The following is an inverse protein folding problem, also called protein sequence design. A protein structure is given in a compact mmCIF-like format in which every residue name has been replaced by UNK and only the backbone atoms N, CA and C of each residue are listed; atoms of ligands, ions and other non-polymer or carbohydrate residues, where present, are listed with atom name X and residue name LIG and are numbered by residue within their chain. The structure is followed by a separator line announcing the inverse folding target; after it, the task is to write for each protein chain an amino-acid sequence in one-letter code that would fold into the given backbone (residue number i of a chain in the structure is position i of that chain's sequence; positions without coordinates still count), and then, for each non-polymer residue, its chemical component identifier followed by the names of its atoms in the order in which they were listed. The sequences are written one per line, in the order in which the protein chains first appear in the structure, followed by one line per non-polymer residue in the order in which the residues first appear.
data_IF_296438018241
#
_entry.id   IF_296438018241
#
_cell.length_a   1.000
_cell.length_b   1.000
_cell.length_c   1.000
_cell.angle_alpha   90.00
_cell.angle_beta   90.00
_cell.angle_gamma   90.00
#
_symmetry.space_group_name_H-M   'P 1'
#
loop_
_entity.id
_entity.type
_entity.pdbx_description
1 polymer ?
#
# COMPACT_ATOMS: atom_id res chain seq x y z
N UNK A 1 5.02 -58.74 -34.84
CA UNK A 1 5.81 -59.24 -34.08
C UNK A 1 6.18 -58.35 -32.81
N UNK A 2 6.28 -57.19 -33.14
CA UNK A 2 6.57 -56.48 -32.41
C UNK A 2 6.05 -56.59 -30.55
N UNK A 3 5.23 -56.59 -31.01
CA UNK A 3 4.20 -56.59 -29.28
C UNK A 3 4.69 -57.71 -28.61
N UNK A 4 4.65 -58.80 -29.66
CA UNK A 4 4.92 -60.44 -28.44
C UNK A 4 6.27 -60.18 -28.03
N UNK A 5 7.35 -59.44 -28.56
CA UNK A 5 9.06 -59.26 -28.31
C UNK A 5 8.81 -58.43 -26.95
N UNK A 6 7.79 -57.08 -27.22
CA UNK A 6 7.70 -56.81 -25.81
C UNK A 6 7.09 -57.06 -24.43
N UNK A 7 6.30 -58.05 -24.65
CA UNK A 7 5.65 -58.71 -23.85
C UNK A 7 6.77 -59.60 -23.19
N UNK A 8 7.20 -60.54 -24.28
CA UNK A 8 8.75 -61.30 -23.41
C UNK A 8 9.52 -60.75 -22.85
N UNK A 9 9.60 -59.37 -23.74
CA UNK A 9 10.88 -58.93 -22.53
C UNK A 9 10.09 -58.77 -20.85
N UNK A 10 9.16 -57.66 -21.04
CA UNK A 10 8.42 -57.43 -19.62
C UNK A 10 8.37 -58.77 -18.94
N UNK A 11 8.51 -60.25 -19.60
CA UNK A 11 7.84 -60.87 -18.30
C UNK A 11 9.41 -61.70 -18.14
N UNK A 12 10.46 -61.35 -18.95
CA UNK A 12 11.69 -61.92 -18.27
C UNK A 12 12.75 -61.16 -17.12
N UNK A 13 12.36 -60.18 -17.15
CA UNK A 13 13.41 -59.10 -16.45
C UNK A 13 11.99 -58.81 -15.43
N UNK A 14 11.33 -58.79 -14.68
CA UNK A 14 9.71 -57.82 -14.12
C UNK A 14 10.84 -57.22 -13.09
N UNK A 15 11.34 -57.71 -12.35
CA UNK A 15 11.84 -57.10 -11.06
C UNK A 15 12.66 -55.88 -11.18
N UNK A 16 13.75 -56.04 -12.08
CA UNK A 16 14.30 -54.98 -12.45
C UNK A 16 13.45 -53.61 -13.38
N UNK A 17 12.52 -53.95 -14.32
CA UNK A 17 11.96 -53.28 -14.69
C UNK A 17 10.85 -52.45 -14.03
N UNK A 18 10.05 -53.29 -13.10
CA UNK A 18 9.66 -52.66 -11.89
C UNK A 18 9.97 -51.99 -11.31
N UNK A 19 11.22 -52.31 -10.40
CA UNK A 19 12.02 -51.23 -9.65
C UNK A 19 12.33 -49.50 -10.61
N UNK A 20 12.69 -50.00 -12.00
CA UNK A 20 13.00 -48.90 -12.34
C UNK A 20 11.60 -47.73 -13.04
N UNK A 21 10.74 -48.85 -13.07
CA UNK A 21 9.26 -47.94 -12.99
C UNK A 21 9.05 -47.24 -12.03
N UNK A 22 9.26 -47.81 -10.71
CA UNK A 22 9.19 -47.00 -9.12
C UNK A 22 10.08 -45.93 -9.23
N UNK A 23 11.22 -46.16 -9.19
CA UNK A 23 12.37 -45.07 -9.35
C UNK A 23 12.25 -43.65 -10.34
N UNK A 24 11.23 -44.20 -11.24
CA UNK A 24 10.79 -43.03 -12.29
C UNK A 24 9.58 -42.35 -11.55
N UNK A 25 8.42 -43.32 -11.38
CA UNK A 25 7.69 -42.63 -10.64
C UNK A 25 7.45 -41.87 -8.92
N UNK A 26 8.58 -42.60 -8.45
CA UNK A 26 8.96 -41.70 -7.10
C UNK A 26 9.59 -40.17 -7.64
N UNK A 27 10.51 -40.54 -8.77
CA UNK A 27 11.78 -39.39 -8.99
C UNK A 27 10.45 -37.82 -9.46
N UNK A 28 9.33 -38.64 -10.45
CA UNK A 28 8.19 -37.72 -10.81
C UNK A 28 6.89 -37.24 -10.06
N UNK A 29 7.34 -38.35 -8.88
CA UNK A 29 6.13 -37.61 -7.94
C UNK A 29 7.02 -36.37 -6.87
N UNK A 30 8.09 -36.76 -6.61
CA UNK A 30 9.10 -35.88 -5.66
C UNK A 30 9.37 -34.20 -6.22
N UNK A 31 9.78 -34.44 -7.50
CA UNK A 31 9.77 -33.03 -8.66
C UNK A 31 8.22 -32.28 -8.79
N UNK A 32 7.19 -33.27 -9.04
CA UNK A 32 6.04 -32.57 -9.25
C UNK A 32 5.52 -31.88 -7.74
N UNK A 33 5.95 -32.71 -6.46
CA UNK A 33 5.18 -32.43 -5.38
C UNK A 33 5.88 -30.66 -4.90
N UNK A 34 7.13 -31.06 -5.30
CA UNK A 34 8.46 -29.72 -5.42
C UNK A 34 8.20 -28.36 -5.92
N UNK A 35 7.99 -28.45 -7.30
CA UNK A 35 7.14 -27.65 -8.01
C UNK A 35 5.82 -27.14 -7.85
N UNK A 36 4.93 -27.91 -6.99
CA UNK A 36 3.57 -27.39 -6.74
C UNK A 36 3.75 -26.94 -5.31
N UNK A 37 4.72 -27.40 -4.37
CA UNK A 37 5.21 -26.53 -3.08
C UNK A 37 5.72 -24.86 -3.66
N UNK A 38 6.68 -24.86 -3.78
CA UNK A 38 7.66 -23.93 -4.63
C UNK A 38 5.75 -22.80 -5.14
N UNK A 39 4.93 -23.27 -5.87
CA UNK A 39 4.31 -22.17 -6.31
C UNK A 39 3.06 -21.27 -5.93
N UNK A 40 2.51 -22.65 -4.67
CA UNK A 40 1.86 -22.06 -3.67
C UNK A 40 2.62 -21.57 -2.40
N UNK A 41 4.06 -21.90 -2.24
CA UNK A 41 4.50 -20.63 -1.40
C UNK A 41 4.08 -19.67 -2.36
N UNK A 42 5.04 -19.19 -3.48
CA UNK A 42 5.10 -18.06 -4.03
C UNK A 42 3.86 -17.66 -4.21
N UNK A 43 2.59 -17.89 -4.63
CA UNK A 43 1.22 -17.73 -4.64
C UNK A 43 0.71 -16.51 -3.36
N UNK A 44 1.30 -17.53 -2.44
CA UNK A 44 0.80 -16.80 -0.83
C UNK A 44 2.10 -16.28 -0.49
N UNK A 45 2.88 -16.29 -0.42
CA UNK A 45 4.09 -14.64 -0.25
C UNK A 45 3.50 -13.62 -1.01
N UNK A 46 2.89 -14.05 -2.72
CA UNK A 46 2.45 -12.52 -3.03
C UNK A 46 1.32 -12.05 -2.85
N UNK A 47 0.18 -13.03 -2.34
CA UNK A 47 -0.73 -12.85 -1.55
C UNK A 47 -0.78 -11.50 -0.11
N UNK A 48 0.23 -12.22 0.66
CA UNK A 48 0.19 -11.58 1.81
C UNK A 48 0.96 -10.05 1.51
N UNK A 49 2.35 -10.25 0.46
CA UNK A 49 2.96 -8.98 0.03
C UNK A 49 1.99 -7.78 -0.22
N UNK A 50 0.50 -8.20 -0.89
CA UNK A 50 -0.61 -7.74 -1.37
C UNK A 50 -1.25 -6.94 0.14
N UNK A 51 -1.49 -7.61 1.09
CA UNK A 51 -2.31 -6.82 2.28
C UNK A 51 -1.07 -6.09 3.18
N UNK A 52 0.08 -5.86 2.85
CA UNK A 52 1.09 -5.23 3.16
C UNK A 52 1.50 -3.66 2.96
N UNK A 53 0.81 -3.65 1.80
CA UNK A 53 0.53 -2.50 0.78
C UNK A 53 1.06 -1.98 -0.25
N UNK A 54 1.64 -0.90 -0.34
CA UNK A 54 1.97 -0.20 -1.44
C UNK A 54 3.68 -1.14 -2.17
N UNK A 55 3.56 -0.88 -2.89
CA UNK A 55 5.24 -1.68 -3.00
C UNK A 55 6.00 -0.30 -3.81
N UNK A 56 5.58 0.48 -4.19
CA UNK A 56 6.26 1.71 -4.89
C UNK A 56 6.20 3.06 -4.46
N UNK A 57 7.01 3.42 -4.08
CA UNK A 57 7.23 5.13 -3.20
C UNK A 57 7.66 5.67 -4.54
N UNK A 58 6.88 6.59 -4.66
CA UNK A 58 7.53 7.88 -5.34
C UNK A 58 7.23 9.53 -4.67
N UNK A 59 8.80 9.70 -4.21
CA UNK A 59 9.06 10.86 -3.76
C UNK A 59 9.64 11.82 -5.21
N UNK A 60 9.76 13.14 -4.89
CA UNK A 60 9.98 14.15 -5.60
C UNK A 60 11.77 13.66 -5.47
N UNK A 61 12.03 14.92 -6.76
CA UNK A 61 13.44 14.53 -6.88
C UNK A 61 13.94 15.78 -5.88
N UNK A 62 15.24 15.73 -5.10
CA UNK A 62 15.54 16.88 -4.42
C UNK A 62 16.69 17.69 -5.13
N UNK A 63 16.53 18.66 -5.35
CA UNK A 63 17.37 19.81 -5.95
C UNK A 63 18.94 20.25 -5.43
N UNK A 64 18.56 19.69 -4.49
CA UNK A 64 19.72 19.87 -3.43
C UNK A 64 21.00 19.63 -3.06
N UNK A 65 21.82 19.62 -3.60
CA UNK A 65 23.06 18.74 -2.66
C UNK A 65 23.10 18.39 -1.25
N UNK A 66 23.55 17.65 -1.11
CA UNK A 66 24.04 16.80 -0.04
C UNK A 66 24.90 17.48 0.95
N UNK A 67 25.66 18.92 1.04
CA UNK A 67 26.31 19.35 1.69
C UNK A 67 26.84 19.12 2.61
N UNK A 68 27.87 18.12 2.69
CA UNK A 68 28.64 17.34 4.45
C UNK A 68 29.57 18.30 4.73
N UNK A 69 29.85 18.95 5.76
CA UNK A 69 30.68 19.89 6.12
C UNK A 69 31.00 19.22 7.49
N UNK A 70 32.27 18.47 7.43
CA UNK A 70 32.86 17.58 8.90
C UNK A 70 31.84 16.83 9.24
N UNK A 71 31.12 16.08 9.18
CA UNK A 71 30.25 15.16 9.37
C UNK A 71 28.31 15.86 9.94
N UNK A 72 28.46 17.13 9.85
CA UNK A 72 27.33 17.61 10.23
C UNK A 72 26.86 18.00 8.80
N UNK A 73 25.05 17.45 8.48
CA UNK A 73 24.87 17.79 7.25
C UNK A 73 23.99 18.95 7.48
N UNK A 74 24.54 19.95 6.56
CA UNK A 74 23.91 21.41 6.78
C UNK A 74 23.23 21.79 5.47
N UNK A 75 21.68 20.71 5.75
CA UNK A 75 20.41 21.29 5.17
C UNK A 75 20.08 22.47 5.73
N UNK A 76 19.59 23.33 4.76
CA UNK A 76 19.06 24.35 5.31
C UNK A 76 17.51 23.57 5.55
N UNK A 77 16.83 23.79 6.72
CA UNK A 77 15.53 23.66 6.60
C UNK A 77 14.50 23.95 5.42
N UNK A 78 14.87 23.26 4.37
CA UNK A 78 13.79 23.85 2.98
C UNK A 78 12.88 22.43 3.35
N UNK A 79 11.28 23.24 2.99
CA UNK A 79 10.32 22.51 2.82
C UNK A 79 10.12 21.60 2.00
N UNK A 80 11.34 21.13 1.36
CA UNK A 80 11.55 20.03 0.27
C UNK A 80 10.88 20.63 -0.67
N UNK A 81 11.28 19.48 -1.34
CA UNK A 81 10.17 19.39 -2.88
C UNK A 81 8.72 18.76 -3.02
N UNK A 82 8.16 18.98 -3.26
CA UNK A 82 6.97 18.63 -3.49
C UNK A 82 6.47 17.99 -5.15
N UNK A 83 5.69 16.82 -5.17
CA UNK A 83 5.10 16.50 -5.97
C UNK A 83 3.54 17.09 -5.88
N UNK A 84 3.34 17.42 -7.46
CA UNK A 84 1.95 18.07 -7.94
C UNK A 84 0.71 16.99 -7.61
N UNK A 85 -0.44 17.24 -6.87
CA UNK A 85 -1.46 16.11 -7.11
C UNK A 85 -1.95 16.34 -8.21
N UNK A 86 -2.10 17.15 -9.11
CA UNK A 86 -2.68 17.46 -10.57
C UNK A 86 -1.59 16.53 -11.53
N UNK A 87 -0.60 15.94 -11.25
CA UNK A 87 0.18 14.89 -12.02
C UNK A 87 -0.47 13.38 -11.63
N UNK A 88 -0.69 13.31 -10.44
CA UNK A 88 -1.58 12.24 -9.67
C UNK A 88 -2.19 10.91 -10.97
N UNK A 89 -2.65 11.49 -11.84
CA UNK A 89 -3.63 10.52 -12.64
C UNK A 89 -2.48 10.05 -13.99
N UNK A 90 -1.91 11.15 -14.05
CA UNK A 90 -0.37 10.08 -15.05
C UNK A 90 0.27 8.59 -14.70
N UNK A 91 -0.44 8.91 -13.29
CA UNK A 91 0.33 7.23 -13.03
C UNK A 91 -0.41 6.32 -13.80
N UNK A 92 -1.75 6.20 -13.90
CA UNK A 92 -2.38 5.83 -14.92
C UNK A 92 -2.51 5.49 -16.26
N UNK A 93 -1.43 6.78 -16.78
CA UNK A 93 -0.77 6.90 -17.80
C UNK A 93 0.12 5.63 -18.36
N UNK A 94 0.99 5.30 -17.49
CA UNK A 94 2.40 4.55 -17.70
C UNK A 94 1.95 3.32 -18.79
N UNK A 95 2.61 2.66 -19.38
CA UNK A 95 1.96 1.58 -20.08
C UNK A 95 1.90 0.40 -19.38
N UNK A 96 1.97 0.17 -17.73
CA UNK A 96 2.02 -0.80 -16.87
C UNK A 96 0.47 0.00 -16.38
N UNK A 97 -0.42 0.74 -16.84
CA UNK A 97 -1.68 0.92 -15.89
C UNK A 97 -2.37 -0.05 -15.66
N UNK A 98 -2.54 -1.11 -16.04
CA UNK A 98 -3.24 -2.38 -15.59
C UNK A 98 -3.14 -2.93 -14.42
N UNK A 99 -1.67 -3.21 -14.14
CA UNK A 99 -0.71 -3.97 -12.98
C UNK A 99 -1.01 -2.39 -12.08
N UNK A 100 -1.25 -1.50 -11.94
CA UNK A 100 -1.53 -0.32 -11.06
C UNK A 100 -2.81 -0.16 -10.09
N UNK A 101 -2.92 -1.45 -8.97
CA UNK A 101 -4.23 -1.43 -8.39
C UNK A 101 -5.01 -0.12 -7.47
N UNK A 102 -3.94 0.33 -7.32
CA UNK A 102 -3.94 1.73 -6.62
C UNK A 102 -2.90 2.79 -6.30
N UNK A 103 -3.49 3.94 -5.98
CA UNK A 103 -2.17 4.73 -5.11
C UNK A 103 -2.97 5.85 -3.99
N UNK A 104 -1.86 6.02 -2.99
CA UNK A 104 -2.21 7.09 -1.70
C UNK A 104 -1.32 8.33 -1.98
N UNK A 105 -1.24 9.50 -2.06
CA UNK A 105 -0.80 10.72 -1.91
C UNK A 105 -0.72 10.36 0.03
N UNK A 106 0.60 11.03 -0.05
CA UNK A 106 0.89 11.18 1.58
C UNK A 106 1.39 12.69 1.71
N UNK A 107 0.99 13.70 3.09
CA UNK A 107 1.22 14.79 3.13
C UNK A 107 0.99 14.73 4.56
N UNK A 108 2.29 15.05 5.25
CA UNK A 108 2.37 14.78 6.45
C UNK A 108 2.72 16.56 6.63
N UNK A 109 1.89 16.75 7.70
CA UNK A 109 2.21 18.54 7.97
C UNK A 109 2.60 18.39 9.65
N UNK A 110 3.44 19.00 10.29
CA UNK A 110 3.36 19.32 11.49
C UNK A 110 2.50 20.17 12.41
N UNK A 111 1.42 20.01 13.25
CA UNK A 111 0.27 20.62 13.47
C UNK A 111 0.22 21.15 14.91
N UNK A 112 -0.14 21.94 15.61
CA UNK A 112 -0.54 22.60 16.64
C UNK A 112 -2.10 21.44 17.44
N UNK A 113 -2.14 20.68 18.18
CA UNK A 113 -2.95 20.08 18.93
C UNK A 113 -3.50 21.35 20.26
N UNK A 114 -4.12 21.88 20.15
CA UNK A 114 -4.59 22.88 21.30
C UNK A 114 -5.69 21.92 22.22
N UNK A 115 -5.96 21.23 23.63
CA UNK A 115 -6.76 20.91 24.34
C UNK A 115 -6.30 21.54 25.75
N UNK A 116 -7.03 21.67 26.35
CA UNK A 116 -7.23 22.11 28.13
C UNK A 116 -6.07 23.27 27.97
N UNK A 117 -6.01 24.22 27.61
CA UNK A 117 -4.93 25.32 27.51
C UNK A 117 -3.31 25.02 27.26
N UNK A 118 -3.62 23.50 26.97
CA UNK A 118 -2.37 23.52 26.35
C UNK A 118 -1.78 22.75 24.58
N UNK A 119 -1.27 23.12 24.46
CA UNK A 119 -0.45 22.86 23.05
C UNK A 119 0.18 21.61 23.29
N UNK A 120 0.07 20.99 22.18
CA UNK A 120 0.92 19.62 21.50
C UNK A 120 1.50 19.50 20.21
N UNK A 121 2.74 19.20 19.57
CA UNK A 121 3.04 19.12 17.99
C UNK A 121 2.31 17.94 17.72
N UNK A 122 1.62 17.67 16.74
CA UNK A 122 0.97 16.29 16.24
C UNK A 122 1.06 16.32 14.87
N UNK A 123 1.79 15.31 14.29
CA UNK A 123 1.73 14.70 12.53
C UNK A 123 -0.26 14.76 12.32
N UNK A 124 -0.24 15.45 11.14
CA UNK A 124 -1.21 15.82 10.62
C UNK A 124 -1.04 15.06 9.23
N UNK A 125 -1.59 13.34 8.85
CA UNK A 125 -0.87 13.15 7.72
C UNK A 125 -2.33 13.38 6.53
N UNK A 126 -2.20 14.21 5.11
CA UNK A 126 -3.31 14.37 4.29
C UNK A 126 -3.13 13.40 3.52
N UNK A 127 -4.33 12.67 3.08
CA UNK A 127 -4.22 11.87 2.16
C UNK A 127 -5.68 11.29 1.32
N UNK A 128 -5.92 10.39 0.49
CA UNK A 128 -6.86 10.30 -0.16
C UNK A 128 -7.59 8.84 0.73
N UNK A 129 -8.81 8.76 0.95
CA UNK A 129 -9.35 7.79 1.71
C UNK A 129 -10.11 6.67 0.40
N UNK A 130 -10.91 7.29 -0.02
CA UNK A 130 -11.45 6.51 -1.34
C UNK A 130 -11.69 7.61 -2.73
N UNK A 131 -10.61 8.24 -3.25
CA UNK A 131 -10.64 9.40 -4.16
C UNK A 131 -11.70 8.79 -5.44
N UNK A 132 -12.29 9.05 -5.95
CA UNK A 132 -12.32 8.97 -7.84
C UNK A 132 -12.02 10.02 -8.29
N UNK A 133 -10.61 9.04 -9.18
CA UNK A 133 -10.24 9.71 -10.24
C UNK A 133 -10.37 9.43 -11.30
N UNK A 134 -10.32 10.41 -12.86
CA UNK A 134 -10.70 10.46 -13.88
C UNK A 134 -9.00 10.25 -14.50
N UNK A 135 -9.06 9.46 -15.81
CA UNK A 135 -8.12 9.29 -16.54
C UNK A 135 -8.42 8.99 -18.04
N UNK A 136 -8.37 10.15 -19.11
CA UNK A 136 -8.87 10.20 -20.56
C UNK A 136 -10.71 9.42 -20.10
N UNK A 137 -10.90 8.82 -20.25
CA UNK A 137 -12.30 8.02 -20.38
C UNK A 137 -12.76 7.12 -19.00
N UNK A 138 -11.48 6.28 -18.24
CA UNK A 138 -11.92 5.56 -17.03
C UNK A 138 -11.75 6.23 -16.13
N UNK A 139 -12.56 6.14 -15.04
CA UNK A 139 -12.95 6.39 -13.65
C UNK A 139 -12.24 5.29 -12.84
N UNK A 140 -11.14 5.54 -11.73
CA UNK A 140 -11.15 4.67 -10.65
C UNK A 140 -11.28 5.22 -9.64
N UNK A 141 -11.66 4.46 -8.18
CA UNK A 141 -11.22 4.49 -7.33
C UNK A 141 -9.88 4.36 -6.62
N UNK A 142 -9.09 5.47 -5.91
CA UNK A 142 -8.06 5.41 -4.75
C UNK A 142 -7.42 6.00 -3.88
N UNK A 143 -6.62 5.43 -2.92
CA UNK A 143 -6.27 6.07 -1.57
C UNK A 143 -6.05 4.54 -1.01
N UNK A 144 -6.17 5.56 0.66
CA UNK A 144 -5.46 4.66 1.48
C UNK A 144 -6.15 3.11 1.75
N UNK A 145 -7.81 3.18 1.42
CA UNK A 145 -8.57 2.15 1.45
C UNK A 145 -8.44 1.26 0.74
N UNK A 146 -7.56 1.14 -0.35
CA UNK A 146 -7.15 0.64 -1.44
C UNK A 146 -5.53 -0.22 -1.56
N UNK A 147 -5.14 0.59 -0.58
CA UNK A 147 -3.84 0.81 -0.62
C UNK A 147 -3.34 0.30 0.80
N UNK A 148 -4.07 0.40 1.58
CA UNK A 148 -3.71 0.01 3.42
C UNK A 148 -4.76 -0.79 3.57
N UNK A 149 -5.24 -2.01 3.03
CA UNK A 149 -6.14 -2.84 3.17
C UNK A 149 -6.24 -3.72 5.14
N UNK A 150 -5.01 -3.21 5.29
CA UNK A 150 -5.20 -3.80 6.71
C UNK A 150 -5.06 -2.73 7.94
N UNK A 151 -5.54 -1.29 7.49
CA UNK A 151 -5.80 -0.43 8.42
C UNK A 151 -6.98 -0.68 8.41
N UNK A 152 -7.52 -0.48 9.82
CA UNK A 152 -8.72 -0.81 10.36
C UNK A 152 -9.62 0.93 10.85
N UNK A 153 -10.37 1.12 10.84
CA UNK A 153 -11.18 1.62 11.33
C UNK A 153 -12.28 1.63 12.10
N UNK A 154 -12.32 2.50 13.28
CA UNK A 154 -13.66 2.16 15.04
C UNK A 154 -14.21 3.15 14.38
N UNK A 155 -15.82 3.25 13.54
CA UNK A 155 -16.63 4.23 13.62
C UNK A 155 -16.64 4.20 12.15
N UNK A 156 -16.64 5.41 11.31
CA UNK A 156 -16.67 5.87 10.33
C UNK A 156 -15.39 6.69 9.46
N UNK A 157 -15.08 5.75 8.19
CA UNK A 157 -13.91 6.60 6.89
C UNK A 157 -14.45 7.93 6.57
N UNK A 158 -13.91 8.99 6.80
CA UNK A 158 -13.75 10.14 6.27
C UNK A 158 -14.09 10.12 4.53
N UNK A 159 -15.06 11.04 4.37
CA UNK A 159 -15.13 11.46 2.92
C UNK A 159 -13.92 12.49 2.30
N UNK A 160 -13.31 12.06 1.36
CA UNK A 160 -12.59 13.05 0.66
C UNK A 160 -12.66 14.69 0.78
N UNK A 161 -13.97 14.72 1.01
CA UNK A 161 -14.56 16.09 0.33
C UNK A 161 -15.05 16.85 1.83
N UNK A 162 -15.28 16.07 2.99
CA UNK A 162 -15.26 16.47 4.12
C UNK A 162 -14.35 17.33 4.82
N UNK A 163 -14.59 17.64 5.86
CA UNK A 163 -13.19 18.25 7.37
C UNK A 163 -13.26 17.22 8.35
N UNK A 164 -13.62 15.92 8.52
CA UNK A 164 -13.63 15.21 9.13
C UNK A 164 -12.49 14.59 9.52
N UNK A 165 -12.01 13.38 10.27
CA UNK A 165 -10.86 13.37 10.40
C UNK A 165 -10.70 11.79 11.57
N UNK A 166 -9.63 11.09 11.08
CA UNK A 166 -9.34 10.13 12.00
C UNK A 166 -7.89 10.24 12.90
N UNK A 167 -8.48 9.67 14.04
CA UNK A 167 -7.67 9.52 14.89
C UNK A 167 -6.35 7.82 14.89
N UNK A 168 -5.47 8.53 15.13
CA UNK A 168 -4.80 7.14 15.45
C UNK A 168 -4.97 6.73 16.75
N UNK A 169 -4.97 4.90 16.80
CA UNK A 169 -5.51 4.84 18.27
C UNK A 169 -4.63 5.41 19.67
N UNK A 170 -3.06 5.10 19.69
CA UNK A 170 -2.41 5.49 20.15
C UNK A 170 -3.05 6.79 20.73
N UNK A 171 -2.62 7.73 19.99
CA UNK A 171 -3.11 9.12 19.98
C UNK A 171 -4.61 9.84 20.36
N UNK A 172 -5.59 8.46 19.89
CA UNK A 172 -6.79 8.85 20.52
C UNK A 172 -7.14 8.21 22.36
N UNK A 173 -6.14 7.82 22.34
CA UNK A 173 -5.88 6.97 24.37
C UNK A 173 -5.48 7.73 24.63
N UNK A 174 -4.47 8.76 24.19
CA UNK A 174 -3.47 9.55 25.09
C UNK A 174 -4.18 10.73 25.32
N UNK A 175 -4.99 11.03 24.08
CA UNK A 175 -6.05 12.70 24.63
C UNK A 175 -7.20 11.89 24.98
N UNK A 176 -7.61 10.56 25.32
CA UNK A 176 -9.38 10.14 25.92
C UNK A 176 -9.89 10.73 24.93
N UNK A 177 -9.82 10.84 23.54
CA UNK A 177 -10.94 11.11 22.76
C UNK A 177 -11.49 10.37 21.87
N UNK A 178 -12.66 9.91 21.67
CA UNK A 178 -13.35 9.19 21.27
C UNK A 178 -14.29 9.30 19.68
N UNK A 179 -14.46 8.77 19.35
CA UNK A 179 -15.42 8.84 17.88
C UNK A 179 -16.77 9.97 17.79
N UNK A 180 -16.63 11.05 17.29
CA UNK A 180 -17.62 11.77 17.28
C UNK A 180 -17.11 13.03 18.45
N UNK A 181 -16.13 12.88 18.55
CA UNK A 181 -15.57 14.36 19.55
C UNK A 181 -15.09 15.32 18.53
N UNK A 182 -14.88 16.38 18.99
CA UNK A 182 -14.00 17.47 18.34
C UNK A 182 -12.77 17.73 19.22
N UNK A 183 -11.75 17.76 17.50
CA UNK A 183 -10.64 18.37 18.53
C UNK A 183 -10.03 19.53 17.40
N UNK A 184 -8.85 20.61 18.30
CA UNK A 184 -8.57 21.91 17.78
C UNK A 184 -7.55 21.69 17.11
N UNK A 185 -7.22 21.16 15.98
CA UNK A 185 -5.78 21.35 14.90
C UNK A 185 -5.57 22.85 14.51
N UNK A 186 -4.46 23.81 14.99
CA UNK A 186 -3.99 24.95 14.21
C UNK A 186 -5.42 25.88 14.43
N UNK A 187 -5.87 25.77 15.54
CA UNK A 187 -7.23 27.03 15.56
C UNK A 187 -8.59 26.41 14.92
N UNK A 188 -8.65 25.20 14.06
CA UNK A 188 -9.55 24.94 13.54
C UNK A 188 -10.33 23.56 14.51
N UNK A 189 -11.62 23.48 14.59
CA UNK A 189 -12.58 22.79 14.66
C UNK A 189 -12.57 21.60 13.93
N UNK A 190 -12.39 20.16 14.11
CA UNK A 190 -12.32 18.75 13.36
C UNK A 190 -13.09 17.98 14.08
N UNK A 191 -13.92 17.24 13.39
CA UNK A 191 -14.68 16.49 14.13
C UNK A 191 -14.10 14.84 14.11
N UNK A 192 -13.99 13.73 14.92
CA UNK A 192 -13.51 12.75 14.82
C UNK A 192 -14.43 11.64 14.12
N UNK A 193 -14.02 11.33 13.16
CA UNK A 193 -15.23 10.55 12.57
C UNK A 193 -14.94 9.05 12.53
N UNK A 194 -13.59 8.40 13.20
CA UNK A 194 -13.12 7.10 13.85
C UNK A 194 -11.96 7.20 14.27
N UNK A 195 -11.89 5.88 14.96
CA UNK A 195 -10.36 5.66 15.04
C UNK A 195 -9.42 4.63 14.16
N UNK A 196 -8.31 4.94 14.20
CA UNK A 196 -7.68 4.13 13.30
C UNK A 196 -6.42 3.58 13.83
N UNK A 197 -6.59 1.95 13.62
CA UNK A 197 -6.06 0.97 14.25
C UNK A 197 -4.55 0.90 13.01
N UNK A 198 -3.29 1.39 12.40
CA UNK A 198 -3.04 1.10 11.36
C UNK A 198 -1.59 0.10 12.02
N UNK A 199 -1.26 0.00 13.23
CA UNK A 199 0.11 -0.58 13.37
C UNK A 199 1.57 -0.12 13.23
N UNK A 200 1.04 0.85 13.23
CA UNK A 200 2.20 1.92 12.68
C UNK A 200 2.21 3.07 13.04
N UNK A 201 3.56 3.93 12.82
CA UNK A 201 3.37 5.21 13.31
C UNK A 201 2.50 5.97 13.20
N UNK A 202 1.13 6.05 12.14
CA UNK A 202 -0.10 6.96 11.98
C UNK A 202 -0.69 6.05 12.70
N UNK A 203 -0.46 5.30 14.18
CA UNK A 203 -1.41 5.18 15.76
C UNK A 203 -1.18 6.43 16.21
N UNK A 204 -0.06 7.02 16.00
CA UNK A 204 0.20 8.40 16.80
C UNK A 204 -0.28 9.78 15.78
N UNK A 205 -0.94 9.69 15.12
CA UNK A 205 -1.12 10.77 13.75
C UNK A 205 -2.66 11.27 13.79
N UNK A 206 -2.59 12.15 13.58
CA UNK A 206 -4.08 12.44 12.97
C UNK A 206 -4.30 12.51 11.55
N UNK A 207 -5.21 11.80 10.96
CA UNK A 207 -5.22 11.52 9.12
C UNK A 207 -6.53 11.97 8.88
N UNK A 208 -6.34 12.66 7.88
CA UNK A 208 -7.20 13.71 7.07
C UNK A 208 -7.40 13.53 5.66
N UNK A 209 -8.31 14.15 5.45
CA UNK A 209 -8.50 14.34 3.65
C UNK A 209 -6.95 15.21 3.21
N UNK A 210 -7.08 15.36 1.87
CA UNK A 210 -5.29 16.01 1.52
C UNK A 210 -5.83 17.26 1.48
N UNK A 211 -6.59 17.50 1.24
CA UNK A 211 -7.35 18.93 1.12
C UNK A 211 -7.18 19.74 2.59
N UNK A 212 -7.44 19.18 3.17
CA UNK A 212 -7.27 19.74 4.70
C UNK A 212 -5.85 20.15 5.10
N UNK A 213 -5.30 19.15 5.04
CA UNK A 213 -3.28 19.22 4.97
C UNK A 213 -2.81 20.37 4.38
N UNK A 214 -3.17 20.24 2.64
CA UNK A 214 -2.54 21.43 1.82
C UNK A 214 -3.40 22.46 2.57
N UNK A 215 -4.46 22.84 2.95
CA UNK A 215 -4.64 24.11 3.06
C UNK A 215 -4.29 24.61 4.85
N UNK A 216 -3.94 23.74 5.34
CA UNK A 216 -3.17 24.04 6.77
C UNK A 216 -1.99 24.16 6.39
N UNK A 217 -1.11 23.29 5.40
CA UNK A 217 0.00 23.66 5.12
C UNK A 217 0.88 25.00 4.57
N UNK A 218 -0.72 25.80 3.82
CA UNK A 218 -0.49 27.01 2.58
C UNK A 218 -0.59 26.76 1.31
N UNK A 219 -0.19 25.29 0.93
CA UNK A 219 0.25 24.87 0.30
C UNK A 219 -0.87 24.08 -1.16
N UNK A 220 -1.61 24.61 -1.63
CA UNK A 220 -2.76 23.67 -2.61
C UNK A 220 -2.06 23.11 -3.38
N UNK A 221 -2.22 21.81 -3.74
CA UNK A 221 -2.19 20.63 -4.84
C UNK A 221 -0.61 19.88 -4.51
N UNK A 222 0.26 20.38 -3.03
CA UNK A 222 1.48 20.02 -2.86
C UNK A 222 1.24 17.97 -1.93
N UNK A 223 1.71 17.51 -2.74
CA UNK A 223 2.32 16.01 -2.36
C UNK A 223 3.62 15.89 -1.97
N UNK A 224 4.01 15.18 -0.69
CA UNK A 224 5.01 14.85 -0.14
C UNK A 224 5.67 13.43 -0.70
N UNK A 225 4.87 12.46 -0.69
CA UNK A 225 5.11 11.03 -1.27
C UNK A 225 4.08 10.35 -2.07
N UNK A 226 4.28 9.80 -2.90
CA UNK A 226 2.90 8.21 -2.97
C UNK A 226 3.18 7.30 -3.13
N UNK A 227 2.54 6.86 -2.21
CA UNK A 227 2.33 4.77 -2.28
C UNK A 227 1.75 4.54 -3.62
N UNK A 228 2.36 3.65 -4.31
CA UNK A 228 1.53 3.00 -5.35
C UNK A 228 1.79 1.56 -5.55
N UNK A 229 0.28 0.70 -5.20
CA UNK A 229 0.02 -0.15 -5.15
C UNK A 229 0.06 -0.97 -6.86
N UNK A 230 1.03 -1.96 -7.27
CA UNK A 230 1.60 -3.06 -8.63
C UNK A 230 1.41 -4.14 -8.18
N UNK A 231 0.25 -4.93 -9.33
CA UNK A 231 0.52 -6.20 -9.39
C UNK A 231 1.76 -6.82 -9.80
N UNK A 232 2.75 -7.95 -9.43
CA UNK A 232 3.88 -8.41 -9.68
C UNK A 232 3.43 -9.40 -10.84
N UNK A 233 2.87 -9.61 -10.59
CA UNK A 233 2.14 -10.83 -12.17
C UNK A 233 1.35 -10.49 -13.36
N UNK A 234 1.94 -10.63 -14.44
CA UNK A 234 0.95 -9.96 -15.83
C UNK A 234 -0.53 -10.89 -15.50
N UNK A 235 -0.58 -11.82 -14.99
CA UNK A 235 -1.55 -12.61 -15.39
C UNK A 235 -2.74 -12.18 -14.62
N UNK A 236 -2.55 -11.76 -13.58
CA UNK A 236 -3.29 -11.26 -12.60
C UNK A 236 -4.25 -10.18 -12.70
N UNK A 237 -3.41 -9.25 -13.97
CA UNK A 237 -3.76 -7.92 -14.80
C UNK A 237 -4.90 -8.04 -15.88
N UNK A 238 -4.48 -9.39 -16.23
CA UNK A 238 -5.34 -9.90 -17.39
C UNK A 238 -6.51 -10.15 -16.44
N UNK A 239 -7.18 -10.89 -15.73
CA UNK A 239 -7.69 -11.77 -14.83
C UNK A 239 -9.13 -10.52 -14.50
N UNK A 240 -8.56 -9.28 -14.33
CA UNK A 240 -9.66 -8.16 -13.82
C UNK A 240 -10.07 -7.61 -15.28
N UNK A 241 -10.47 -8.13 -16.27
CA UNK A 241 -10.37 -7.47 -17.49
C UNK A 241 -12.07 -8.05 -17.73
N UNK A 242 -12.52 -8.69 -17.16
CA UNK A 242 -14.08 -9.25 -17.06
C UNK A 242 -14.95 -8.31 -16.76
N UNK A 243 -16.13 -7.84 -17.91
CA UNK A 243 -16.70 -6.87 -16.33
C UNK A 243 -17.87 -7.44 -16.11
#
# INVERSE_FOLDING_TARGET
MFVRLVYESFRRQKRRKLLAGAAITLGVTVATAMIGVATDIGDKMNRELRTIGANILVTPQEDTLDVEIGGVNLKPPSDGAFLNEADLPKIKGTFWHNNITGFAPMLPVQVALARDGKTENVTLLGTYFAKQISFGKEEFTTGVRSTNSWWKVSGAWPEDSSRDVLLGERLAARLSERTGDEITLSGRRLRVSGILSAGGSEDDEVVAPIALAQEILGKPGAVKRIYVSALTKPEDALARRDP
#
